data_IF_912643520105
#
_entry.id   IF_912643520105
#
_cell.length_a   1.000
_cell.length_b   1.000
_cell.length_c   1.000
_cell.angle_alpha   90.00
_cell.angle_beta   90.00
_cell.angle_gamma   90.00
#
_symmetry.space_group_name_H-M   'P 1'
#
loop_
_entity.id
_entity.type
_entity.pdbx_description
1 polymer ?
#
# COMPACT_ATOMS: atom_id res chain seq x y z
N UNK A 1 25.94 -11.42 3.87
CA UNK A 1 24.26 -11.29 3.53
C UNK A 1 23.91 -12.72 2.95
N UNK A 2 23.08 -14.21 2.90
CA UNK A 2 23.18 -15.43 3.07
C UNK A 2 22.18 -15.69 1.65
N UNK A 3 22.63 -14.50 0.94
CA UNK A 3 21.66 -14.28 -0.50
C UNK A 3 22.25 -14.50 -1.58
N UNK A 4 23.84 -14.62 -1.41
CA UNK A 4 24.74 -14.62 -2.71
C UNK A 4 25.07 -16.28 -2.06
N UNK A 5 24.16 -17.05 -3.69
CA UNK A 5 24.70 -18.18 -3.86
C UNK A 5 25.78 -19.04 -4.57
N UNK A 6 26.64 -18.04 -5.38
CA UNK A 6 27.55 -18.01 -6.27
C UNK A 6 28.59 -16.81 -6.73
N UNK A 7 29.49 -16.36 -6.80
CA UNK A 7 29.70 -15.25 -7.22
C UNK A 7 31.60 -16.11 -8.35
N UNK A 8 31.27 -15.55 -9.62
CA UNK A 8 31.87 -16.26 -10.80
C UNK A 8 32.80 -15.06 -11.65
N UNK A 9 33.94 -15.19 -11.19
CA UNK A 9 34.75 -14.30 -11.52
C UNK A 9 35.33 -13.92 -13.39
N UNK A 10 35.00 -15.44 -14.20
CA UNK A 10 35.08 -15.51 -15.37
C UNK A 10 33.56 -16.32 -15.95
N UNK A 11 33.62 -16.78 -17.42
CA UNK A 11 32.89 -17.10 -17.70
C UNK A 11 32.12 -18.29 -17.37
N UNK A 12 30.34 -18.37 -16.65
CA UNK A 12 30.11 -19.38 -16.03
C UNK A 12 29.45 -20.55 -16.91
N UNK A 13 29.70 -21.62 -17.12
CA UNK A 13 28.67 -22.86 -18.26
C UNK A 13 28.45 -24.22 -17.65
N UNK A 14 27.53 -23.90 -17.03
CA UNK A 14 27.62 -25.26 -15.79
C UNK A 14 26.69 -26.46 -16.78
N UNK A 15 26.95 -27.57 -16.58
CA UNK A 15 26.58 -28.71 -17.88
C UNK A 15 25.60 -28.76 -16.87
N UNK A 16 25.31 -29.16 -15.80
CA UNK A 16 23.85 -28.98 -15.53
C UNK A 16 23.27 -27.78 -14.26
N UNK A 17 21.91 -27.99 -14.12
CA UNK A 17 21.72 -26.68 -12.85
C UNK A 17 21.52 -27.57 -11.61
N UNK A 18 21.75 -26.69 -10.49
CA UNK A 18 21.91 -27.43 -9.09
C UNK A 18 20.22 -28.21 -8.94
N UNK A 19 20.34 -29.54 -8.22
CA UNK A 19 19.37 -30.38 -7.88
C UNK A 19 19.01 -29.59 -6.83
N UNK A 20 17.49 -29.51 -7.00
CA UNK A 20 16.92 -28.80 -5.35
C UNK A 20 16.93 -29.72 -4.34
N UNK A 21 17.20 -28.88 -3.10
CA UNK A 21 16.83 -30.10 -1.95
C UNK A 21 15.47 -30.27 -1.88
N UNK A 22 14.87 -31.35 -1.13
CA UNK A 22 14.17 -31.34 -0.35
C UNK A 22 13.59 -30.49 0.85
N UNK A 23 12.51 -29.05 0.68
CA UNK A 23 12.34 -28.37 1.62
C UNK A 23 11.10 -29.02 2.66
N UNK A 24 11.01 -28.47 3.58
CA UNK A 24 10.18 -28.36 4.83
C UNK A 24 8.87 -28.26 4.59
N UNK A 25 7.98 -28.70 3.95
CA UNK A 25 6.26 -27.86 3.75
C UNK A 25 5.41 -27.87 5.09
N UNK A 26 5.86 -28.03 5.73
CA UNK A 26 5.50 -27.69 7.31
C UNK A 26 4.59 -26.32 7.37
N UNK A 27 3.44 -26.17 7.58
CA UNK A 27 2.86 -25.36 7.55
C UNK A 27 2.76 -24.59 9.20
N UNK A 28 3.17 -23.92 9.75
CA UNK A 28 2.76 -23.02 10.91
C UNK A 28 1.71 -22.44 11.15
N UNK A 29 1.07 -22.63 12.34
CA UNK A 29 0.58 -21.61 12.89
C UNK A 29 0.85 -20.52 14.09
N UNK A 30 0.32 -19.84 14.24
CA UNK A 30 0.51 -18.36 14.99
C UNK A 30 -0.28 -18.31 16.36
N UNK A 31 -0.04 -18.21 17.17
CA UNK A 31 -1.13 -18.41 18.53
C UNK A 31 -0.88 -17.36 18.67
N UNK A 32 -2.14 -16.14 17.86
CA UNK A 32 -2.40 -14.65 18.21
C UNK A 32 -3.73 -14.78 19.46
N UNK A 33 -4.57 -15.88 18.89
CA UNK A 33 -6.09 -15.29 19.29
C UNK A 33 -5.92 -14.95 20.67
N UNK A 34 -5.30 -15.30 21.78
CA UNK A 34 -5.05 -15.42 23.11
C UNK A 34 -3.95 -14.33 23.48
N UNK A 35 -2.96 -13.35 22.36
CA UNK A 35 -2.19 -12.53 23.17
C UNK A 35 -3.18 -11.14 23.52
N UNK A 36 -2.68 -10.12 24.66
CA UNK A 36 -2.67 -9.10 24.74
C UNK A 36 -1.88 -8.20 23.92
N UNK A 37 -2.44 -7.02 24.11
CA UNK A 37 -1.63 -5.93 23.11
C UNK A 37 -0.59 -5.66 23.02
N UNK A 38 0.19 -6.15 24.55
CA UNK A 38 1.65 -5.97 24.93
C UNK A 38 2.53 -6.79 23.40
N UNK A 39 1.56 -8.03 23.68
CA UNK A 39 2.17 -9.05 23.23
C UNK A 39 1.91 -9.15 21.09
N UNK A 40 0.94 -8.50 21.10
CA UNK A 40 0.71 -8.22 20.08
C UNK A 40 2.08 -7.33 19.01
N UNK A 41 1.84 -6.34 20.02
CA UNK A 41 2.97 -5.45 19.47
C UNK A 41 4.01 -5.68 19.22
N UNK A 42 4.82 -6.77 20.48
CA UNK A 42 5.96 -7.50 20.15
C UNK A 42 5.75 -8.73 19.35
N UNK A 43 4.80 -9.38 19.08
CA UNK A 43 4.60 -10.14 17.70
C UNK A 43 5.29 -9.63 16.49
N UNK A 44 4.18 -8.66 16.29
CA UNK A 44 4.35 -7.02 14.83
C UNK A 44 5.98 -7.17 15.11
N UNK A 45 6.31 -6.15 15.81
CA UNK A 45 7.79 -6.21 15.91
C UNK A 45 8.93 -7.18 15.30
N UNK A 46 8.84 -7.96 15.93
CA UNK A 46 9.56 -9.32 16.33
C UNK A 46 9.52 -10.33 15.22
N UNK A 47 8.53 -10.30 14.34
CA UNK A 47 7.76 -11.20 13.47
C UNK A 47 8.06 -10.47 11.89
N UNK A 48 8.57 -8.72 12.27
CA UNK A 48 8.76 -7.81 11.12
C UNK A 48 7.76 -7.48 10.15
N UNK A 49 6.27 -7.39 11.30
CA UNK A 49 4.90 -7.57 10.28
C UNK A 49 4.52 -5.87 9.94
N UNK A 50 5.02 -5.00 10.92
CA UNK A 50 4.74 -3.70 10.66
C UNK A 50 3.53 -3.10 11.06
N UNK A 51 2.84 -4.03 11.49
CA UNK A 51 1.44 -3.57 11.62
C UNK A 51 1.03 -3.08 13.18
N UNK A 52 0.00 -2.14 12.65
CA UNK A 52 -0.29 -1.04 14.20
C UNK A 52 -1.26 -1.92 14.98
N UNK A 53 -0.90 -1.79 16.70
CA UNK A 53 -1.86 -2.38 17.23
C UNK A 53 -3.39 -2.68 16.76
N UNK A 54 -4.34 -1.58 16.20
CA UNK A 54 -5.12 -1.94 16.08
C UNK A 54 -5.37 -2.71 14.87
N UNK A 55 -4.60 -3.05 13.95
CA UNK A 55 -4.52 -3.78 12.79
C UNK A 55 -4.62 -5.14 13.05
N UNK A 56 -3.02 -5.61 14.05
CA UNK A 56 -3.26 -6.36 15.09
C UNK A 56 -3.93 -6.94 15.26
N UNK A 57 -4.89 -5.94 16.96
CA UNK A 57 -6.22 -6.46 17.09
C UNK A 57 -6.87 -6.85 16.22
N UNK A 58 -7.64 -6.12 14.92
CA UNK A 58 -8.61 -6.72 13.53
C UNK A 58 -8.50 -8.09 13.17
N UNK A 59 -7.19 -8.20 13.40
CA UNK A 59 -6.61 -9.84 12.73
C UNK A 59 -6.61 -10.51 14.07
N UNK A 60 -6.31 -10.39 15.15
CA UNK A 60 -6.95 -11.51 16.33
C UNK A 60 -8.27 -11.68 16.33
N UNK A 61 -9.06 -10.69 16.26
CA UNK A 61 -10.48 -10.69 16.56
C UNK A 61 -10.73 -11.40 15.23
N UNK A 62 -10.45 -11.11 14.16
CA UNK A 62 -11.39 -12.42 13.11
C UNK A 62 -10.45 -13.94 13.09
N UNK A 63 -9.68 -13.72 13.96
CA UNK A 63 -8.69 -15.05 13.96
C UNK A 63 -9.97 -15.94 15.41
N UNK A 64 -10.23 -14.87 16.24
CA UNK A 64 -11.18 -15.70 17.33
C UNK A 64 -12.49 -15.93 16.75
N UNK A 65 -13.08 -15.16 15.66
CA UNK A 65 -14.31 -15.76 15.03
C UNK A 65 -14.54 -16.87 14.78
N UNK A 66 -13.27 -16.54 13.83
CA UNK A 66 -12.67 -18.14 12.87
C UNK A 66 -12.66 -19.66 13.82
N UNK A 67 -12.09 -19.09 15.01
CA UNK A 67 -11.94 -20.00 15.82
C UNK A 67 -10.99 -21.02 15.86
N UNK A 68 -9.63 -20.27 15.01
CA UNK A 68 -8.83 -20.90 14.93
C UNK A 68 -7.13 -19.85 14.95
N UNK A 69 -6.19 -20.71 14.85
CA UNK A 69 -5.20 -19.65 14.70
C UNK A 69 -4.98 -19.33 13.05
N UNK A 70 -4.48 -18.29 12.88
CA UNK A 70 -3.82 -17.87 11.50
C UNK A 70 -2.50 -19.02 11.59
N UNK A 71 -2.24 -19.49 10.41
CA UNK A 71 -1.05 -20.05 9.37
C UNK A 71 -0.19 -18.91 9.03
N UNK A 72 1.14 -19.28 9.24
CA UNK A 72 2.11 -17.93 9.08
C UNK A 72 1.74 -17.38 7.98
N UNK A 73 1.52 -17.96 6.52
CA UNK A 73 1.21 -17.37 5.23
C UNK A 73 0.39 -16.40 5.28
N UNK A 74 -1.05 -16.51 5.87
CA UNK A 74 -1.71 -16.15 6.22
C UNK A 74 -1.74 -14.61 6.63
N UNK A 75 -0.84 -15.19 8.11
CA UNK A 75 -0.25 -13.59 8.17
C UNK A 75 0.67 -12.48 7.78
N UNK A 76 1.77 -13.43 7.33
CA UNK A 76 2.32 -12.45 6.29
C UNK A 76 1.66 -11.85 5.47
N UNK A 77 0.39 -12.74 4.59
CA UNK A 77 0.05 -12.03 3.74
C UNK A 77 -1.03 -10.66 3.71
N UNK A 78 -1.69 -10.94 5.02
CA UNK A 78 -2.31 -9.37 5.86
C UNK A 78 -1.44 -8.51 5.74
N UNK A 79 0.19 -8.79 6.61
CA UNK A 79 1.10 -7.46 6.99
C UNK A 79 1.22 -7.13 5.47
N UNK A 80 1.54 -7.74 4.37
CA UNK A 80 1.85 -7.38 3.20
C UNK A 80 0.83 -6.32 2.38
N UNK A 81 -0.01 -7.00 2.11
CA UNK A 81 -1.57 -6.28 1.83
C UNK A 81 -1.96 -5.13 2.39
N UNK A 82 -1.70 -4.84 3.89
CA UNK A 82 -1.85 -4.09 4.30
C UNK A 82 -0.93 -3.02 4.88
N UNK A 83 0.12 -3.11 4.09
CA UNK A 83 1.11 -2.38 4.41
C UNK A 83 1.37 -0.82 3.46
N UNK A 84 1.85 0.19 4.39
CA UNK A 84 1.52 1.38 3.64
C UNK A 84 1.80 1.35 2.24
N UNK A 85 2.99 0.72 1.76
CA UNK A 85 3.38 0.83 0.14
C UNK A 85 2.14 0.28 -0.95
N UNK A 86 1.46 -1.02 -0.21
CA UNK A 86 0.75 -1.44 -0.79
C UNK A 86 -0.95 -0.40 -0.62
N UNK A 87 -1.52 -0.25 0.27
CA UNK A 87 -2.87 0.29 0.57
C UNK A 87 -2.89 2.00 0.84
N UNK A 88 -1.88 2.50 0.71
CA UNK A 88 -0.81 4.17 0.72
C UNK A 88 -1.66 4.91 1.84
N UNK A 89 -1.91 4.50 3.13
CA UNK A 89 -2.62 5.06 4.20
C UNK A 89 -2.23 6.10 4.41
N UNK A 90 -1.01 6.89 4.11
CA UNK A 90 -1.11 8.60 4.08
C UNK A 90 -1.11 9.05 3.28
N UNK A 91 -1.57 8.67 1.93
CA UNK A 91 -2.50 9.43 0.77
C UNK A 91 -3.82 9.21 0.98
N UNK A 92 -4.15 8.42 1.06
CA UNK A 92 -5.24 8.45 2.19
C UNK A 92 -6.04 8.66 3.30
N UNK A 93 -5.40 9.10 4.31
CA UNK A 93 -5.34 9.87 5.43
C UNK A 93 -5.64 11.12 5.48
N UNK A 94 -6.31 11.74 6.35
CA UNK A 94 -6.88 12.91 7.06
C UNK A 94 -5.33 13.96 7.22
N UNK A 95 -5.03 14.71 6.69
CA UNK A 95 -3.83 15.41 6.86
C UNK A 95 -4.49 17.29 7.35
N UNK A 96 -3.82 17.93 8.14
CA UNK A 96 -3.94 19.09 8.19
C UNK A 96 -2.48 19.85 8.67
N UNK A 97 -2.42 20.76 7.55
CA UNK A 97 -1.40 21.41 7.11
C UNK A 97 -2.04 23.17 7.60
N UNK A 98 -0.68 23.67 8.01
CA UNK A 98 -0.47 25.48 8.01
C UNK A 98 -0.55 25.91 6.50
N UNK A 99 -1.49 26.78 6.30
CA UNK A 99 -1.30 26.71 5.00
C UNK A 99 -0.20 28.46 4.98
N UNK A 100 0.43 29.01 3.99
CA UNK A 100 1.34 30.52 4.92
C UNK A 100 0.49 31.17 3.67
N UNK A 101 0.61 32.51 4.31
CA UNK A 101 0.05 33.44 3.21
C UNK A 101 0.10 33.91 1.80
N UNK A 102 0.85 33.05 1.47
CA UNK A 102 1.83 33.31 -0.26
C UNK A 102 1.31 31.71 -0.75
N UNK A 103 0.92 30.97 -0.30
CA UNK A 103 -0.03 29.31 -0.85
C UNK A 103 -0.46 29.60 -2.09
N UNK A 104 0.17 29.79 -3.13
CA UNK A 104 -0.86 29.55 -4.80
C UNK A 104 -1.97 28.48 -4.75
N UNK A 105 -2.26 27.83 -3.59
CA UNK A 105 -3.00 26.52 -3.87
C UNK A 105 -4.60 26.94 -3.59
N UNK A 106 -6.04 27.74 -4.48
CA UNK A 106 -6.69 27.86 -3.84
C UNK A 106 -7.51 26.29 -3.35
N UNK A 107 -7.39 26.85 -2.01
CA UNK A 107 -8.11 25.71 -0.93
C UNK A 107 -9.64 25.75 -1.00
N UNK A 108 -10.53 26.93 -0.76
CA UNK A 108 -11.45 26.92 -0.71
C UNK A 108 -12.23 26.29 -2.06
N UNK A 109 -13.79 25.61 -1.54
CA UNK A 109 -14.40 25.31 -2.34
C UNK A 109 -14.28 23.40 -3.05
N UNK A 110 -12.62 23.30 -2.57
CA UNK A 110 -12.16 21.97 -2.95
C UNK A 110 -13.06 20.70 -2.13
N UNK A 111 -13.58 20.03 -2.93
CA UNK A 111 -14.06 18.79 -2.67
C UNK A 111 -13.07 17.70 -1.21
N UNK A 112 -13.30 17.68 -0.07
CA UNK A 112 -13.35 17.08 1.09
C UNK A 112 -12.32 17.67 1.43
N UNK A 113 -11.92 19.31 1.45
CA UNK A 113 -10.99 19.87 1.90
C UNK A 113 -12.49 20.93 2.88
N UNK A 114 -11.56 21.09 4.26
CA UNK A 114 -12.20 22.42 5.44
C UNK A 114 -10.91 23.26 5.32
N UNK A 115 -11.23 24.57 4.90
CA UNK A 115 -10.63 25.65 4.85
C UNK A 115 -10.53 26.38 6.77
N UNK A 116 -10.09 26.34 7.83
CA UNK A 116 -10.14 27.64 8.90
C UNK A 116 -9.10 28.44 9.27
N UNK A 117 -9.16 29.36 9.07
CA UNK A 117 -7.94 30.49 9.70
C UNK A 117 -6.35 30.17 9.70
N UNK A 118 -5.75 29.95 8.28
CA UNK A 118 -4.52 29.18 8.36
C UNK A 118 -4.05 27.92 8.34
N UNK A 119 -5.23 27.13 8.39
CA UNK A 119 -5.29 25.74 8.60
C UNK A 119 -6.31 25.13 7.26
N UNK A 120 -5.77 23.92 6.57
CA UNK A 120 -6.66 23.35 6.11
C UNK A 120 -6.39 22.01 6.07
N UNK A 121 -7.44 21.67 6.50
CA UNK A 121 -7.67 19.77 6.52
C UNK A 121 -8.62 19.06 5.41
N UNK A 122 -7.61 17.68 4.82
CA UNK A 122 -7.69 17.49 3.40
C UNK A 122 -7.91 16.33 4.18
N UNK A 123 -9.15 15.56 3.89
CA UNK A 123 -9.96 14.32 4.46
C UNK A 123 -9.40 13.23 3.54
N UNK A 124 -8.71 13.28 2.47
CA UNK A 124 -8.27 11.93 1.50
C UNK A 124 -6.64 13.03 0.50
N UNK A 125 -5.49 12.77 1.19
CA UNK A 125 -4.85 13.52 0.17
C UNK A 125 -4.56 13.16 -1.12
N UNK A 126 -4.54 12.03 -1.88
CA UNK A 126 -4.52 11.75 -3.10
C UNK A 126 -6.12 12.06 -3.36
N UNK A 127 -7.42 11.88 -3.27
CA UNK A 127 -8.42 12.02 -3.93
C UNK A 127 -8.82 13.22 -3.97
N UNK A 128 -8.33 14.33 -2.78
CA UNK A 128 -8.90 15.48 -2.90
C UNK A 128 -7.65 16.80 -3.54
N UNK A 129 -6.59 15.66 -4.00
CA UNK A 129 -5.71 16.56 -4.76
C UNK A 129 -5.73 16.77 -6.15
N UNK A 130 -4.75 15.08 -6.54
CA UNK A 130 -4.63 14.79 -7.68
C UNK A 130 -5.79 14.41 -8.43
N UNK A 131 -6.30 13.42 -7.73
CA UNK A 131 -7.92 12.80 -8.41
C UNK A 131 -8.71 14.06 -8.42
N UNK A 132 -8.89 14.97 -7.77
CA UNK A 132 -9.85 15.84 -8.01
C UNK A 132 -9.43 16.92 -9.22
N UNK A 133 -8.20 17.14 -9.38
CA UNK A 133 -7.44 17.69 -10.25
C UNK A 133 -7.62 17.21 -11.95
N UNK A 134 -7.31 16.32 -11.85
CA UNK A 134 -7.99 15.35 -13.22
C UNK A 134 -9.60 15.40 -13.32
N UNK A 135 -9.94 14.93 -12.45
CA UNK A 135 -11.58 14.80 -12.67
C UNK A 135 -11.83 15.91 -13.44
N UNK A 136 -11.70 17.43 -12.73
CA UNK A 136 -12.20 18.77 -12.62
C UNK A 136 -11.69 19.01 -14.00
N UNK A 137 -10.49 18.48 -15.00
CA UNK A 137 -10.32 19.06 -16.41
C UNK A 137 -11.40 18.37 -16.91
N UNK A 138 -11.49 16.60 -16.64
CA UNK A 138 -12.14 15.77 -17.38
C UNK A 138 -13.51 16.56 -17.12
N UNK A 139 -14.59 17.13 -16.32
CA UNK A 139 -15.68 17.70 -16.17
C UNK A 139 -15.83 19.15 -17.04
N UNK A 140 -14.17 19.45 -17.78
CA UNK A 140 -13.98 21.19 -17.60
C UNK A 140 -14.00 20.62 -19.99
N UNK A 141 -13.85 19.47 -20.09
CA UNK A 141 -14.21 18.99 -21.42
C UNK A 141 -12.70 17.83 -21.91
N UNK A 142 -12.04 18.09 -20.94
CA UNK A 142 -10.75 17.13 -21.22
C UNK A 142 -11.29 16.18 -21.83
N UNK A 143 -11.35 15.28 -22.81
CA UNK A 143 -11.68 14.11 -23.64
C UNK A 143 -10.64 13.04 -23.66
N UNK A 144 -9.65 13.28 -23.55
CA UNK A 144 -8.33 12.35 -24.34
C UNK A 144 -7.77 11.37 -22.47
N UNK A 145 -8.58 11.69 -21.88
CA UNK A 145 -8.32 10.34 -20.67
C UNK A 145 -8.92 9.24 -20.92
N UNK A 146 -8.70 8.39 -21.24
CA UNK A 146 -9.23 7.01 -21.71
C UNK A 146 -9.48 5.78 -20.11
N UNK A 147 -8.22 6.18 -19.50
CA UNK A 147 -8.36 5.48 -17.82
C UNK A 147 -7.24 5.87 -17.07
N UNK A 148 -8.11 6.67 -15.32
CA UNK A 148 -7.35 7.63 -14.87
C UNK A 148 -8.12 6.75 -13.30
N UNK A 149 -7.36 6.50 -12.27
CA UNK A 149 -7.13 5.58 -11.17
C UNK A 149 -8.25 4.68 -10.84
N UNK A 150 -7.84 4.12 -11.84
CA UNK A 150 -9.10 2.81 -12.06
C UNK A 150 -8.18 1.24 -12.22
N UNK A 151 -6.81 1.64 -12.50
CA UNK A 151 -6.13 0.39 -13.16
C UNK A 151 -4.56 0.91 -12.54
N UNK A 152 -3.76 -0.16 -12.65
CA UNK A 152 -2.21 0.14 -12.05
C UNK A 152 -1.09 1.26 -13.32
N UNK A 153 -1.89 1.85 -13.85
CA UNK A 153 -1.61 2.66 -15.26
C UNK A 153 -2.66 3.61 -15.62
N UNK A 154 -2.01 4.95 -15.25
CA UNK A 154 -2.95 6.21 -16.54
C UNK A 154 -2.70 5.54 -18.15
N UNK A 155 -3.81 5.45 -18.52
CA UNK A 155 -4.14 5.80 -20.34
C UNK A 155 -4.41 6.82 -20.80
N UNK A 156 -3.70 7.43 -21.94
CA UNK A 156 -4.80 9.05 -22.47
C UNK A 156 -4.46 8.45 -24.04
N UNK A 157 -5.73 9.17 -24.41
CA UNK A 157 -5.32 9.23 -25.66
C UNK A 157 -4.03 9.54 -26.79
N UNK A 158 -3.36 9.28 -27.99
CA UNK A 158 -2.37 9.99 -28.44
C UNK A 158 -3.38 10.20 -29.83
N UNK A 159 -3.80 9.46 -30.68
CA UNK A 159 -4.77 9.55 -31.92
C UNK A 159 -5.31 8.73 -31.60
N UNK A 160 -6.58 8.60 -33.03
CA UNK A 160 -7.70 8.14 -32.75
C UNK A 160 -7.38 6.38 -32.90
N UNK A 161 -6.40 5.89 -33.20
CA UNK A 161 -5.93 4.33 -33.13
C UNK A 161 -4.87 4.03 -31.74
N UNK A 162 -4.40 4.95 -31.33
CA UNK A 162 -3.32 4.62 -30.19
C UNK A 162 -3.66 5.36 -29.02
N UNK A 163 -3.20 4.65 -28.01
CA UNK A 163 -2.93 5.50 -26.72
C UNK A 163 -1.51 5.44 -25.65
N UNK A 164 -1.02 6.07 -24.97
CA UNK A 164 0.01 5.95 -23.95
C UNK A 164 -0.50 4.95 -22.84
N UNK A 165 0.50 4.59 -22.86
CA UNK A 165 -0.01 3.98 -21.05
C UNK A 165 1.37 4.55 -20.07
N UNK A 166 1.03 5.11 -19.12
CA UNK A 166 2.15 5.29 -18.05
C UNK A 166 1.77 4.90 -16.90
N UNK A 167 3.07 4.63 -16.55
CA UNK A 167 3.01 4.30 -14.69
C UNK A 167 4.33 4.52 -13.75
#
# INVERSE_FOLDING_TARGET
>A
NGVIEAVHAEAWSPLEFPRGHSHDMTVHEVALRDLDDAALERLSRDAHLFLSLDEMRAIRDEYRALGREPREIELETLAQTWSEHCVHKTLKSTVRCRVDADDRIRWEGRPGVEVREGEVKIHNLLKSTVAAATHELIAEGLDWTLSVFVDNAGIIAFDDQHAVCVK
#
